data_IF_493365421565
#
_entry.id   IF_493365421565
#
_cell.length_a   1.000
_cell.length_b   1.000
_cell.length_c   1.000
_cell.angle_alpha   90.00
_cell.angle_beta   90.00
_cell.angle_gamma   90.00
#
_symmetry.space_group_name_H-M   'P 1'
#
loop_
_entity.id
_entity.type
_entity.pdbx_description
1 polymer ?
#
# COMPACT_ATOMS: atom_id res chain seq x y z
N UNK A 1 -0.19 -21.81 3.45
CA UNK A 1 -1.23 -20.83 4.04
C UNK A 1 -1.74 -19.89 3.16
N UNK A 2 -3.02 -19.46 3.26
CA UNK A 2 -4.26 -18.84 2.14
C UNK A 2 -3.72 -17.72 2.39
N UNK A 3 -3.93 -16.55 1.14
CA UNK A 3 -2.60 -15.91 1.26
C UNK A 3 -4.05 -14.74 1.31
N UNK A 4 -4.87 -13.65 2.04
CA UNK A 4 -5.76 -12.70 2.12
C UNK A 4 -5.62 -11.50 1.65
N UNK A 5 -6.64 -10.99 0.94
CA UNK A 5 -6.28 -9.71 -0.01
C UNK A 5 -7.27 -9.12 0.16
N UNK A 6 -7.10 -7.35 0.46
CA UNK A 6 -7.73 -6.51 1.19
C UNK A 6 -8.12 -5.79 -0.05
N UNK A 7 -9.16 -4.67 -0.20
CA UNK A 7 -8.77 -3.35 -1.03
C UNK A 7 -8.34 -2.65 0.23
N UNK A 8 -7.84 -1.97 0.03
CA UNK A 8 -7.38 -0.48 0.45
C UNK A 8 -7.20 0.93 0.25
N UNK A 9 -7.45 2.22 0.70
CA UNK A 9 -7.00 3.02 0.30
C UNK A 9 -5.91 4.06 1.25
N UNK A 10 -5.17 5.15 0.87
CA UNK A 10 -4.26 5.44 1.96
C UNK A 10 -3.59 6.61 1.20
N UNK A 11 -2.64 7.32 2.20
CA UNK A 11 -2.10 8.23 1.44
C UNK A 11 -0.23 7.89 1.71
N UNK A 12 0.41 8.39 0.27
CA UNK A 12 2.04 7.43 0.26
C UNK A 12 2.77 9.29 0.88
N UNK A 13 3.09 8.57 1.74
CA UNK A 13 3.99 9.63 3.29
C UNK A 13 5.45 9.44 2.17
N UNK A 14 6.22 8.29 1.83
CA UNK A 14 7.27 8.42 1.23
C UNK A 14 7.56 6.86 0.80
N UNK A 15 8.58 6.96 -0.56
CA UNK A 15 8.82 6.01 -1.18
C UNK A 15 10.29 5.72 -1.50
N UNK A 16 10.92 4.42 -0.69
CA UNK A 16 11.98 4.12 -0.92
C UNK A 16 12.16 2.87 -2.03
N UNK A 17 12.82 3.35 -3.42
CA UNK A 17 12.97 2.64 -4.47
C UNK A 17 13.94 1.30 -4.27
N UNK A 18 14.61 1.45 -3.33
CA UNK A 18 15.20 0.37 -2.77
C UNK A 18 15.09 0.53 -1.14
N UNK A 19 14.59 -0.49 -0.61
CA UNK A 19 14.33 -2.20 -1.44
C UNK A 19 13.16 -1.83 -2.11
N UNK A 20 12.34 -0.88 -2.73
CA UNK A 20 10.95 -1.21 -3.10
C UNK A 20 9.73 -1.47 -1.87
N UNK A 21 10.04 -0.39 -1.38
CA UNK A 21 8.79 -0.20 -0.46
C UNK A 21 8.25 1.41 -0.42
N UNK A 22 7.12 1.54 -0.31
CA UNK A 22 6.62 3.14 0.04
C UNK A 22 5.84 2.97 1.53
N UNK A 23 6.08 3.79 2.13
CA UNK A 23 5.54 4.52 3.56
C UNK A 23 4.37 4.77 3.32
N UNK A 24 3.16 4.30 3.86
CA UNK A 24 1.44 4.51 3.42
C UNK A 24 0.97 4.91 4.66
N UNK A 25 0.21 5.75 4.41
CA UNK A 25 -0.79 6.18 5.66
C UNK A 25 -2.34 5.49 5.24
N UNK A 26 -2.68 4.14 5.47
CA UNK A 26 -3.85 3.78 5.15
C UNK A 26 -4.79 3.78 5.82
N UNK A 27 -6.17 4.28 5.33
CA UNK A 27 -6.89 4.78 5.83
C UNK A 27 -7.84 3.71 6.47
N UNK A 28 -8.65 3.84 7.30
CA UNK A 28 -9.44 2.60 8.31
C UNK A 28 -10.07 1.90 7.24
N UNK A 29 -9.67 0.29 7.75
CA UNK A 29 -10.07 -1.21 7.18
C UNK A 29 -11.14 -1.55 8.50
N UNK A 30 -12.31 -1.69 8.40
CA UNK A 30 -13.14 -1.95 9.49
C UNK A 30 -13.01 -3.60 9.89
N UNK A 31 -13.18 -3.92 10.71
CA UNK A 31 -12.84 -5.41 10.43
C UNK A 31 -11.55 -6.39 10.58
N UNK A 32 -10.36 -5.14 10.24
CA UNK A 32 -9.22 -5.82 10.08
C UNK A 32 -8.12 -4.91 10.57
N UNK A 33 -8.03 -3.88 10.14
CA UNK A 33 -6.89 -2.91 10.94
C UNK A 33 -7.61 -1.32 10.64
N UNK A 34 -6.72 -0.53 11.79
CA UNK A 34 -7.40 0.96 12.11
C UNK A 34 -6.32 1.82 10.97
N UNK A 35 -6.83 3.12 10.75
CA UNK A 35 -5.74 3.79 10.02
C UNK A 35 -4.36 3.76 10.88
N UNK A 36 -3.00 3.90 10.00
CA UNK A 36 -2.53 3.95 10.47
C UNK A 36 -1.10 3.57 9.72
N UNK A 37 -0.01 4.37 9.42
CA UNK A 37 1.34 4.49 8.68
C UNK A 37 2.59 3.23 9.04
N UNK A 38 2.72 2.42 7.80
CA UNK A 38 3.36 1.06 7.84
C UNK A 38 4.44 1.39 6.34
N UNK A 39 5.29 0.69 6.30
CA UNK A 39 6.01 0.50 5.53
C UNK A 39 5.32 -0.51 4.77
N UNK A 40 4.99 -0.53 3.26
CA UNK A 40 4.38 -1.79 2.28
C UNK A 40 5.35 -2.01 1.10
N UNK A 41 5.44 -3.57 0.98
CA UNK A 41 6.47 -3.72 -0.51
C UNK A 41 5.56 -3.75 -1.59
N UNK A 42 5.73 -2.93 -2.21
CA UNK A 42 5.05 -2.33 -3.74
C UNK A 42 6.07 -3.46 -4.89
N UNK A 43 5.03 -4.33 -5.31
CA UNK A 43 5.73 -5.73 -6.01
C UNK A 43 5.99 -5.10 -7.35
N UNK A 44 4.96 -4.28 -7.89
CA UNK A 44 5.04 -3.09 -9.27
C UNK A 44 5.74 -2.14 -9.35
N UNK A 45 7.23 -2.58 -10.03
CA UNK A 45 8.26 -1.76 -10.00
C UNK A 45 7.76 0.14 -10.69
N UNK A 46 6.65 -0.52 -11.56
CA UNK A 46 6.26 0.55 -12.49
C UNK A 46 5.39 1.33 -11.75
N UNK A 47 4.85 1.03 -10.83
CA UNK A 47 3.57 1.71 -10.02
C UNK A 47 4.80 2.11 -9.10
N UNK A 48 5.69 1.57 -8.15
CA UNK A 48 6.67 1.93 -7.31
C UNK A 48 7.36 3.72 -7.89
N UNK A 49 7.73 2.97 -9.59
CA UNK A 49 8.26 4.31 -10.06
C UNK A 49 7.24 5.78 -10.12
N UNK A 50 6.19 5.61 -10.39
CA UNK A 50 5.19 6.22 -10.52
C UNK A 50 4.44 7.56 -8.90
N UNK A 51 5.06 6.44 -7.83
CA UNK A 51 4.41 6.98 -6.88
C UNK A 51 4.93 7.78 -6.39
N UNK A 52 4.53 9.27 -5.79
CA UNK A 52 5.30 10.57 -4.55
C UNK A 52 4.44 10.44 -3.13
N UNK A 53 5.28 10.93 -2.69
CA UNK A 53 4.56 11.80 -1.57
C UNK A 53 3.65 12.21 -1.51
N UNK A 54 2.48 12.42 -0.85
CA UNK A 54 1.54 13.28 -1.05
C UNK A 54 0.55 12.35 -2.10
N UNK A 55 0.38 11.27 -2.83
CA UNK A 55 -0.36 10.81 -3.83
C UNK A 55 -1.51 9.80 -2.74
N UNK A 56 -2.39 10.07 -3.47
CA UNK A 56 -3.44 8.88 -2.90
C UNK A 56 -3.42 8.13 -3.74
N UNK A 57 -3.38 6.88 -2.93
CA UNK A 57 -3.77 5.55 -3.96
C UNK A 57 -4.74 4.45 -3.35
N UNK A 58 -5.26 3.74 -4.17
CA UNK A 58 -6.10 2.69 -4.16
C UNK A 58 -4.98 1.48 -4.21
N UNK A 59 -5.21 0.39 -3.47
CA UNK A 59 -4.94 -0.72 -3.96
C UNK A 59 -5.15 -2.16 -2.88
N UNK A 60 -4.56 -2.74 -3.34
CA UNK A 60 -5.39 -4.41 -2.97
C UNK A 60 -3.96 -4.79 -1.99
N UNK A 61 -4.30 -5.02 -0.68
CA UNK A 61 -3.05 -5.26 0.47
C UNK A 61 -2.75 -6.39 0.50
N UNK A 62 -1.91 -7.33 0.42
CA UNK A 62 -2.14 -8.90 0.40
C UNK A 62 -1.21 -9.16 1.59
N UNK A 63 -1.73 -10.34 2.37
CA UNK A 63 -1.71 -10.38 3.59
C UNK A 63 -1.04 -11.90 3.60
N UNK A 64 -0.38 -12.50 4.12
CA UNK A 64 0.02 -14.03 3.87
C UNK A 64 0.01 -14.18 5.46
N UNK A 65 -0.29 -13.58 6.55
CA UNK A 65 -0.46 -13.96 8.04
C UNK A 65 0.33 -14.15 9.05
N UNK A 66 1.77 -13.59 8.19
CA UNK A 66 2.98 -13.22 8.62
C UNK A 66 3.70 -12.14 8.48
N UNK A 67 3.46 -11.10 8.81
CA UNK A 67 4.07 -9.97 8.89
C UNK A 67 4.46 -9.10 7.39
N UNK A 68 4.21 -9.82 6.07
CA UNK A 68 4.38 -9.84 4.62
C UNK A 68 3.07 -9.00 4.37
N UNK A 69 3.54 -8.18 4.16
CA UNK A 69 2.45 -6.82 3.80
C UNK A 69 2.76 -5.72 2.73
N UNK A 70 2.41 -6.83 1.04
CA UNK A 70 2.48 -6.19 0.12
C UNK A 70 1.31 -5.34 -0.75
N UNK A 71 1.34 -4.63 -1.07
CA UNK A 71 0.67 -3.79 -2.08
C UNK A 71 0.23 -4.34 -3.61
N UNK A 72 -0.64 -4.72 -4.30
CA UNK A 72 -0.32 -5.42 -5.57
C UNK A 72 -1.71 -3.81 -6.16
N UNK A 73 -2.30 -4.21 -7.40
CA UNK A 73 -2.69 -3.28 -8.53
C UNK A 73 -2.85 -2.18 -7.69
N UNK A 74 -1.54 -1.38 -7.57
CA UNK A 74 -1.39 0.10 -6.96
C UNK A 74 -1.83 1.12 -8.04
N UNK A 75 -2.83 1.84 -7.78
CA UNK A 75 -3.22 3.05 -8.77
C UNK A 75 -3.86 4.19 -8.10
N UNK A 76 -2.84 5.38 -8.55
CA UNK A 76 -3.05 6.39 -7.92
C UNK A 76 -4.63 6.74 -8.50
N UNK A 77 -4.94 7.56 -7.34
CA UNK A 77 -6.41 7.41 -7.06
C UNK A 77 -6.38 9.04 -7.53
N UNK A 78 -7.20 9.26 -8.44
CA UNK A 78 -7.15 10.75 -8.96
C UNK A 78 -7.20 12.02 -8.46
N UNK A 79 -6.37 12.78 -8.53
CA UNK A 79 -6.43 13.87 -7.60
C UNK A 79 -7.66 15.13 -8.20
N UNK A 80 -8.11 15.42 -6.57
CA UNK A 80 -9.37 16.56 -6.84
C UNK A 80 -9.09 18.00 -7.43
#
# INVERSE_FOLDING_TARGET
MPVKRYSMTGLVVSVQPQPGTARVHNDDMPGFMRAMEMDYQITDKHALATLKPGDRIKATLVSDGQNVWKLENVTAAAPK
#
